data_IF_377318113960
#
_entry.id   IF_377318113960
#
_cell.length_a   1.000
_cell.length_b   1.000
_cell.length_c   1.000
_cell.angle_alpha   90.00
_cell.angle_beta   90.00
_cell.angle_gamma   90.00
#
_symmetry.space_group_name_H-M   'P 1'
#
loop_
_entity.id
_entity.type
_entity.pdbx_description
1 polymer ?
#
# COMPACT_ATOMS: atom_id res chain seq x y z
N UNK A 1 -12.74 -28.14 18.19
CA UNK A 1 -11.87 -26.96 17.95
C UNK A 1 -11.05 -26.59 17.13
N UNK A 2 -10.07 -28.00 15.83
CA UNK A 2 -8.75 -27.34 15.32
C UNK A 2 -8.94 -27.12 14.12
N UNK A 3 -10.66 -27.86 13.56
CA UNK A 3 -10.87 -28.25 12.36
C UNK A 3 -11.45 -26.70 11.98
N UNK A 4 -12.35 -25.59 12.29
CA UNK A 4 -12.84 -24.67 11.97
C UNK A 4 -11.65 -24.03 11.47
N UNK A 5 -10.40 -23.80 12.49
CA UNK A 5 -9.15 -22.83 11.75
C UNK A 5 -8.87 -23.18 10.51
N UNK A 6 -8.56 -24.62 10.20
CA UNK A 6 -7.88 -24.82 8.63
C UNK A 6 -8.90 -24.47 7.60
N UNK A 7 -10.49 -23.95 7.92
CA UNK A 7 -10.79 -24.06 6.71
C UNK A 7 -11.09 -22.13 6.69
N UNK A 8 -10.79 -21.51 7.24
CA UNK A 8 -10.58 -20.23 7.24
C UNK A 8 -9.18 -19.67 6.80
N UNK A 9 -8.37 -20.17 6.62
CA UNK A 9 -7.21 -20.05 6.75
C UNK A 9 -7.24 -20.61 4.73
N UNK A 10 -7.83 -21.75 4.14
CA UNK A 10 -7.89 -21.90 3.39
C UNK A 10 -8.35 -20.82 2.61
N UNK A 11 -9.66 -20.43 2.74
CA UNK A 11 -9.91 -19.28 2.22
C UNK A 11 -9.55 -18.09 2.11
N UNK A 12 -8.55 -17.57 2.88
CA UNK A 12 -7.86 -16.22 3.23
C UNK A 12 -6.74 -16.41 1.71
N UNK A 13 -6.07 -17.71 1.77
CA UNK A 13 -5.15 -17.87 0.94
C UNK A 13 -5.88 -17.55 -0.60
N UNK A 14 -6.70 -17.74 -0.80
CA UNK A 14 -7.29 -18.18 -1.83
C UNK A 14 -7.42 -16.40 -2.53
N UNK A 15 -7.73 -15.43 -1.92
CA UNK A 15 -7.73 -14.57 -2.24
C UNK A 15 -6.28 -14.04 -2.58
N UNK A 16 -5.47 -14.18 -1.78
CA UNK A 16 -4.09 -13.68 -2.31
C UNK A 16 -3.61 -14.24 -3.88
N UNK A 17 -4.19 -15.81 -3.85
CA UNK A 17 -3.58 -16.21 -5.24
C UNK A 17 -4.17 -16.12 -6.63
N UNK A 18 -5.61 -15.65 -5.90
CA UNK A 18 -6.95 -14.83 -7.32
C UNK A 18 -6.38 -13.50 -7.83
N UNK A 19 -5.78 -12.78 -6.71
CA UNK A 19 -5.85 -11.12 -6.76
C UNK A 19 -3.63 -11.54 -7.54
N UNK A 20 -2.98 -12.17 -7.17
CA UNK A 20 -1.59 -12.73 -8.30
C UNK A 20 -1.72 -12.88 -9.43
N UNK A 21 -3.16 -13.96 -9.94
CA UNK A 21 -3.46 -14.07 -11.26
C UNK A 21 -3.61 -13.36 -12.06
N UNK A 22 -4.62 -12.34 -11.21
CA UNK A 22 -5.64 -11.26 -11.93
C UNK A 22 -4.18 -10.47 -12.28
N UNK A 23 -3.50 -9.68 -11.49
CA UNK A 23 -2.14 -9.22 -11.84
C UNK A 23 -1.42 -9.40 -12.83
N UNK A 24 -0.09 -10.65 -12.80
CA UNK A 24 -0.01 -11.56 -13.59
C UNK A 24 -0.86 -11.81 -14.96
N UNK A 25 -1.79 -11.76 -15.38
CA UNK A 25 -2.49 -11.81 -16.43
C UNK A 25 -2.79 -10.82 -16.91
N UNK A 26 -3.07 -9.80 -16.46
CA UNK A 26 -2.63 -7.85 -16.44
C UNK A 26 -1.62 -7.93 -17.47
N UNK A 27 -1.01 -8.04 -16.63
CA UNK A 27 1.09 -7.93 -17.15
C UNK A 27 1.37 -8.23 -17.99
N UNK A 28 0.81 -9.58 -18.61
CA UNK A 28 0.95 -10.38 -19.41
C UNK A 28 0.57 -9.52 -20.42
N UNK A 29 -1.05 -9.34 -20.64
CA UNK A 29 -1.16 -9.14 -21.92
C UNK A 29 -1.16 -7.24 -22.05
N UNK A 30 -0.48 -6.34 -21.05
CA UNK A 30 0.03 -5.57 -21.40
C UNK A 30 1.52 -5.60 -22.11
N UNK A 31 1.75 -6.68 -21.77
CA UNK A 31 2.94 -7.09 -22.34
C UNK A 31 3.27 -7.95 -23.91
N UNK A 32 2.29 -8.52 -24.03
CA UNK A 32 1.88 -8.98 -25.50
C UNK A 32 1.21 -7.47 -26.26
N UNK A 33 0.24 -7.15 -25.47
CA UNK A 33 0.04 -5.47 -26.72
C UNK A 33 1.07 -5.07 -27.40
N UNK A 34 2.37 -5.32 -26.19
CA UNK A 34 3.86 -4.35 -27.24
C UNK A 34 4.65 -5.24 -27.67
N UNK A 35 4.62 -6.67 -27.10
CA UNK A 35 5.33 -7.65 -28.32
C UNK A 35 4.80 -8.13 -29.49
N UNK A 36 3.19 -8.22 -29.30
CA UNK A 36 2.64 -9.03 -30.92
C UNK A 36 2.50 -7.89 -32.14
N UNK A 37 2.84 -6.68 -31.69
CA UNK A 37 2.91 -5.85 -32.86
C UNK A 37 3.84 -5.87 -33.70
N UNK A 38 5.41 -5.94 -32.63
CA UNK A 38 6.75 -6.19 -33.25
C UNK A 38 6.68 -7.71 -33.92
N UNK A 39 6.33 -8.86 -33.20
CA UNK A 39 6.45 -10.20 -34.26
C UNK A 39 5.55 -10.18 -35.46
N UNK A 40 4.32 -9.25 -35.16
CA UNK A 40 3.90 -9.27 -36.64
C UNK A 40 4.52 -8.20 -37.68
N UNK A 41 5.48 -7.48 -37.31
CA UNK A 41 6.15 -5.99 -38.36
C UNK A 41 7.48 -6.98 -38.69
N UNK A 42 7.65 -8.37 -37.50
CA UNK A 42 9.35 -8.45 -38.43
C UNK A 42 8.87 -9.70 -39.36
N UNK A 43 7.63 -10.43 -39.04
CA UNK A 43 6.94 -11.45 -40.08
C UNK A 43 6.30 -11.19 -41.24
N UNK A 44 5.78 -9.91 -41.35
CA UNK A 44 5.09 -9.03 -42.62
C UNK A 44 6.73 -8.66 -43.35
N UNK A 45 7.79 -8.46 -43.43
CA UNK A 45 8.55 -8.57 -44.36
C UNK A 45 8.67 -7.43 -45.29
N UNK A 46 7.72 -6.32 -45.09
CA UNK A 46 7.48 -4.52 -45.56
C UNK A 46 7.50 -3.60 -45.08
N UNK A 47 8.53 -2.72 -44.98
CA UNK A 47 9.01 -1.79 -43.94
C UNK A 47 8.19 -0.89 -44.24
N UNK A 48 7.12 -0.56 -44.47
CA UNK A 48 6.18 0.41 -44.86
C UNK A 48 5.26 0.17 -43.30
N UNK A 49 4.84 -0.62 -43.48
CA UNK A 49 3.66 -0.76 -41.87
C UNK A 49 4.31 -1.27 -40.85
N UNK A 50 5.27 -2.15 -40.69
CA UNK A 50 6.53 -2.02 -39.58
C UNK A 50 7.62 -1.06 -39.43
N UNK A 51 7.83 0.43 -40.09
CA UNK A 51 8.07 1.27 -39.44
C UNK A 51 6.86 2.61 -38.73
N UNK A 52 6.12 2.40 -39.23
CA UNK A 52 4.76 3.14 -38.78
C UNK A 52 4.45 2.64 -37.38
N UNK A 53 4.30 0.94 -37.51
CA UNK A 53 4.38 0.74 -36.36
C UNK A 53 5.36 0.36 -35.17
N UNK A 54 6.30 0.41 -35.69
CA UNK A 54 8.01 0.47 -34.64
C UNK A 54 8.06 1.81 -33.98
N UNK A 55 7.40 2.97 -34.79
CA UNK A 55 6.93 4.31 -34.94
C UNK A 55 5.81 4.56 -33.72
N UNK A 56 4.97 3.59 -33.74
CA UNK A 56 3.55 4.04 -32.79
C UNK A 56 4.35 3.48 -31.36
N UNK A 57 5.08 2.27 -31.45
CA UNK A 57 5.51 1.84 -30.31
C UNK A 57 6.52 2.54 -29.45
N UNK A 58 7.50 3.12 -30.07
CA UNK A 58 8.39 4.72 -29.58
C UNK A 58 7.04 5.92 -28.85
N UNK A 59 6.20 6.36 -29.88
CA UNK A 59 5.60 7.05 -29.50
C UNK A 59 4.66 6.72 -28.30
N UNK A 60 4.01 5.66 -28.01
CA UNK A 60 3.46 5.19 -27.26
C UNK A 60 4.40 5.27 -25.64
N UNK A 61 5.31 4.55 -25.79
CA UNK A 61 6.24 4.76 -24.64
C UNK A 61 7.14 6.30 -24.16
N UNK A 62 7.18 6.51 -25.14
CA UNK A 62 7.65 7.67 -25.19
C UNK A 62 6.61 8.65 -24.49
N UNK A 63 5.21 8.62 -24.87
CA UNK A 63 4.00 9.16 -24.29
C UNK A 63 3.77 8.84 -22.48
N UNK A 64 4.04 7.70 -22.39
CA UNK A 64 4.04 6.96 -21.42
C UNK A 64 5.09 7.41 -20.31
N UNK A 65 6.02 7.82 -20.66
CA UNK A 65 7.57 8.58 -20.07
C UNK A 65 6.81 10.19 -20.38
N UNK A 66 6.68 10.66 -20.79
CA UNK A 66 5.55 12.17 -20.62
C UNK A 66 4.81 12.35 -19.57
N UNK A 67 4.15 11.35 -19.57
CA UNK A 67 2.73 11.42 -18.58
C UNK A 67 3.36 10.53 -17.58
N UNK A 68 4.71 10.49 -17.45
CA UNK A 68 5.16 10.08 -15.95
C UNK A 68 6.14 11.49 -15.41
N UNK A 69 6.66 12.02 -16.50
CA UNK A 69 7.33 13.85 -16.26
C UNK A 69 6.24 13.98 -15.60
N UNK A 70 5.27 15.01 -16.28
CA UNK A 70 3.77 15.19 -16.34
C UNK A 70 3.31 14.76 -14.68
N UNK A 71 3.15 13.83 -14.81
CA UNK A 71 2.49 13.06 -13.24
C UNK A 71 3.61 13.19 -11.82
N UNK A 72 5.30 13.72 -12.30
CA UNK A 72 5.86 13.79 -11.33
C UNK A 72 5.96 15.40 -10.66
N UNK A 73 5.60 16.05 -11.92
CA UNK A 73 5.84 17.82 -11.83
C UNK A 73 4.43 18.05 -11.39
N UNK A 74 3.42 17.17 -11.63
CA UNK A 74 2.09 17.73 -10.97
C UNK A 74 2.40 17.03 -9.59
N UNK A 75 2.45 16.12 -9.06
CA UNK A 75 3.00 16.02 -7.91
C UNK A 75 4.20 16.57 -7.03
N UNK A 76 4.96 16.95 -7.94
CA UNK A 76 5.74 18.25 -7.09
C UNK A 76 5.17 19.60 -6.87
N UNK A 77 4.59 20.22 -7.59
CA UNK A 77 3.40 20.97 -7.31
C UNK A 77 2.40 21.30 -6.39
N UNK A 78 2.01 19.74 -6.48
CA UNK A 78 1.14 20.36 -5.39
C UNK A 78 1.30 19.20 -4.09
N UNK A 79 2.75 19.40 -3.80
CA UNK A 79 3.38 18.72 -2.60
C UNK A 79 2.67 18.71 -1.09
N UNK A 80 1.53 19.69 -1.11
CA UNK A 80 1.16 20.07 0.01
C UNK A 80 -0.62 19.67 0.28
N UNK A 81 -0.76 18.69 -0.69
CA UNK A 81 -2.06 17.71 -1.48
C UNK A 81 -1.62 16.18 -1.56
N UNK A 82 -0.60 15.73 -1.52
CA UNK A 82 -0.03 14.72 -1.77
C UNK A 82 1.24 14.48 -0.48
N UNK A 83 0.34 13.71 0.11
CA UNK A 83 1.36 12.85 1.68
C UNK A 83 1.36 12.96 2.41
N UNK A 84 1.67 12.15 3.59
CA UNK A 84 1.66 12.67 5.00
C UNK A 84 1.69 13.79 5.72
N UNK A 85 1.05 14.44 6.20
CA UNK A 85 1.12 15.64 7.35
C UNK A 85 0.51 15.67 8.80
N UNK A 86 0.87 15.92 9.66
CA UNK A 86 -0.04 16.07 11.18
C UNK A 86 -1.37 16.76 10.51
N UNK A 87 -2.26 15.97 11.50
CA UNK A 87 -3.64 15.87 11.64
C UNK A 87 -3.94 17.64 12.07
N UNK A 88 -4.71 18.22 11.69
CA UNK A 88 -4.64 19.61 12.09
C UNK A 88 -6.31 19.79 12.71
N UNK A 89 -6.68 20.54 13.75
CA UNK A 89 -7.92 19.90 14.61
C UNK A 89 -9.22 20.40 14.16
N UNK A 90 -9.22 20.95 12.81
CA UNK A 90 -10.56 20.33 12.37
C UNK A 90 -11.00 18.83 11.59
N UNK A 91 -9.92 18.57 11.41
CA UNK A 91 -10.00 16.96 10.74
C UNK A 91 -9.63 16.02 12.35
N UNK A 92 -8.84 16.68 13.27
CA UNK A 92 -9.00 15.37 14.83
C UNK A 92 -10.54 15.86 15.17
N UNK A 93 -11.44 17.12 15.40
CA UNK A 93 -12.76 17.20 15.75
C UNK A 93 -13.43 16.46 14.96
N UNK A 94 -13.03 15.81 13.91
CA UNK A 94 -14.14 14.66 13.00
C UNK A 94 -13.45 13.58 12.85
N UNK A 95 -12.09 13.15 13.54
CA UNK A 95 -11.76 11.80 13.61
C UNK A 95 -11.56 11.33 15.05
N UNK A 96 -11.82 11.72 15.71
CA UNK A 96 -11.05 11.52 17.17
C UNK A 96 -12.43 10.30 17.31
N UNK A 97 -13.53 10.66 16.96
CA UNK A 97 -14.75 9.59 17.41
C UNK A 97 -14.94 8.41 16.12
N UNK A 98 -14.31 8.08 15.49
CA UNK A 98 -13.97 6.86 14.32
C UNK A 98 -13.33 6.13 14.78
N UNK A 99 -13.06 4.98 14.48
CA UNK A 99 -12.20 3.73 14.94
C UNK A 99 -11.35 3.76 13.91
N UNK A 100 -10.04 3.26 14.20
CA UNK A 100 -8.60 2.94 13.40
C UNK A 100 -8.93 1.52 13.45
N UNK A 101 -8.39 0.94 12.41
CA UNK A 101 -8.32 -0.56 12.06
C UNK A 101 -6.37 -1.02 11.23
N UNK A 102 -6.18 -2.16 12.17
CA UNK A 102 -4.65 -2.22 12.05
C UNK A 102 -4.82 -3.93 12.01
N UNK A 103 -4.30 -4.24 10.43
CA UNK A 103 -4.13 -5.76 10.50
C UNK A 103 -2.87 -6.22 10.61
N UNK A 104 -2.77 -7.54 11.75
CA UNK A 104 -1.91 -8.24 11.96
C UNK A 104 -1.99 -9.90 11.76
N UNK A 105 -0.57 -10.32 11.90
CA UNK A 105 -0.15 -11.81 12.22
C UNK A 105 0.54 -12.34 13.09
N UNK A 106 1.15 -11.09 14.17
CA UNK A 106 1.73 -11.34 15.06
C UNK A 106 1.40 -11.32 16.57
N UNK A 107 0.59 -10.78 16.54
CA UNK A 107 -0.58 -10.28 17.79
C UNK A 107 -0.66 -11.71 18.87
N UNK A 108 -0.03 -11.79 20.35
CA UNK A 108 -0.45 -12.76 20.81
C UNK A 108 -1.50 -12.38 21.82
N UNK A 109 -2.74 -12.35 21.03
CA UNK A 109 -3.99 -11.80 22.19
C UNK A 109 -4.89 -12.92 21.60
N UNK A 110 -5.87 -12.65 22.44
CA UNK A 110 -7.27 -13.22 22.42
C UNK A 110 -8.18 -12.49 21.79
N UNK A 111 -9.35 -12.87 21.26
CA UNK A 111 -10.21 -12.56 20.31
C UNK A 111 -11.21 -11.60 21.39
N UNK A 112 -11.74 -10.41 21.43
CA UNK A 112 -12.31 -9.64 22.21
C UNK A 112 -11.38 -8.33 22.74
N UNK A 113 -12.01 -7.97 24.01
CA UNK A 113 -11.51 -6.98 24.04
C UNK A 113 -10.05 -7.02 25.22
N UNK A 114 -8.89 -6.36 24.79
CA UNK A 114 -7.73 -6.87 24.88
C UNK A 114 -6.92 -5.15 24.72
N UNK A 115 -5.73 -5.12 26.17
CA UNK A 115 -4.91 -4.08 25.73
C UNK A 115 -3.75 -5.05 24.80
N UNK A 116 -3.51 -4.08 23.87
CA UNK A 116 -2.81 -4.71 22.48
C UNK A 116 -1.35 -3.71 22.60
N UNK A 117 -0.16 -4.20 21.85
CA UNK A 117 1.01 -3.65 21.64
C UNK A 117 0.99 -3.40 20.29
N UNK A 118 1.59 -2.74 19.75
CA UNK A 118 1.86 -2.67 18.43
C UNK A 118 3.20 -2.14 18.06
N UNK A 119 4.77 -2.42 18.03
CA UNK A 119 5.67 -1.98 17.58
C UNK A 119 5.70 -1.29 16.59
N UNK A 120 6.39 0.44 17.06
CA UNK A 120 6.39 1.04 15.45
C UNK A 120 7.73 0.50 14.79
N UNK A 121 7.90 1.17 13.11
CA UNK A 121 8.23 0.36 12.44
C UNK A 121 9.01 2.06 11.57
N UNK A 122 10.29 1.84 12.25
CA UNK A 122 11.44 3.15 11.70
C UNK A 122 11.90 2.50 10.52
N UNK A 123 11.66 1.76 9.79
CA UNK A 123 13.02 1.43 8.81
C UNK A 123 12.26 2.18 7.45
N UNK A 124 13.50 2.60 6.84
CA UNK A 124 12.99 4.05 5.39
C UNK A 124 11.80 2.94 4.64
N UNK A 125 12.33 1.37 4.22
CA UNK A 125 11.69 0.57 3.46
C UNK A 125 9.95 0.45 3.81
N UNK A 126 9.97 0.27 4.98
CA UNK A 126 8.63 0.11 5.75
C UNK A 126 8.09 1.51 5.30
N UNK A 127 8.31 2.83 5.57
CA UNK A 127 8.11 3.94 5.50
C UNK A 127 8.13 5.01 4.40
N UNK A 128 8.59 4.08 3.28
CA UNK A 128 8.88 4.65 1.95
C UNK A 128 7.91 5.61 1.71
N UNK A 129 6.97 5.76 1.52
CA UNK A 129 5.69 6.38 0.99
C UNK A 129 5.73 8.16 2.03
N UNK A 130 6.86 8.15 2.97
CA UNK A 130 6.81 8.93 4.02
C UNK A 130 7.89 10.02 3.82
N UNK A 131 7.76 11.34 3.85
CA UNK A 131 8.99 12.46 3.35
C UNK A 131 10.46 12.10 3.64
N UNK A 132 11.03 12.32 3.52
CA UNK A 132 12.26 12.18 4.28
C UNK A 132 12.69 11.92 5.72
N UNK A 133 12.61 13.50 6.13
CA UNK A 133 12.77 13.69 7.31
C UNK A 133 11.94 12.80 8.34
N UNK A 134 10.70 11.93 8.27
CA UNK A 134 9.86 11.59 8.96
C UNK A 134 10.34 9.74 8.79
N UNK A 135 10.70 9.04 7.71
CA UNK A 135 11.12 8.00 6.98
C UNK A 135 11.59 7.12 8.58
N UNK A 136 12.84 7.75 9.21
CA UNK A 136 13.91 6.99 10.29
C UNK A 136 12.21 7.22 11.93
N UNK A 137 11.33 7.28 11.68
CA UNK A 137 10.90 7.57 13.03
C UNK A 137 10.03 6.45 12.77
N UNK A 138 9.52 6.00 14.05
CA UNK A 138 8.81 4.77 14.16
C UNK A 138 7.16 5.21 13.97
N UNK A 139 6.40 4.78 13.07
CA UNK A 139 5.19 4.55 12.96
C UNK A 139 4.02 3.29 12.89
N UNK A 140 3.40 3.29 13.33
CA UNK A 140 2.09 2.79 13.25
C UNK A 140 0.87 2.80 11.89
N UNK A 141 0.89 1.63 11.27
CA UNK A 141 0.12 2.21 9.82
C UNK A 141 -1.45 1.49 10.51
N UNK A 142 -2.43 2.19 10.23
CA UNK A 142 -3.56 2.11 10.40
C UNK A 142 -4.51 2.42 8.83
N UNK A 143 -5.46 1.89 9.38
CA UNK A 143 -7.07 2.23 8.76
C UNK A 143 -8.11 3.12 8.99
N UNK A 144 -8.84 4.29 8.10
CA UNK A 144 -9.63 4.73 8.87
C UNK A 144 -10.68 3.80 8.81
N UNK A 145 -11.54 3.76 9.52
CA UNK A 145 -12.60 3.14 9.60
C UNK A 145 -13.94 3.70 8.52
N UNK A 146 -15.08 3.14 8.16
CA UNK A 146 -15.84 3.67 7.48
C UNK A 146 -17.30 3.97 8.36
N UNK A 147 -17.53 4.81 7.67
CA UNK A 147 -18.59 5.97 8.38
C UNK A 147 -20.12 5.51 8.48
N UNK A 148 -20.36 4.16 7.73
CA UNK A 148 -21.29 3.65 7.64
C UNK A 148 -21.31 2.20 8.39
N UNK A 149 -20.22 1.65 8.71
CA UNK A 149 -19.61 0.38 9.09
C UNK A 149 -18.65 0.22 10.21
N UNK A 150 -18.13 0.83 10.81
CA UNK A 150 -17.15 1.21 11.94
C UNK A 150 -16.41 0.13 12.49
N UNK A 151 -16.42 -1.46 12.09
CA UNK A 151 -15.43 -2.24 12.15
C UNK A 151 -14.75 -2.44 11.14
N UNK A 152 -15.56 -1.91 9.89
CA UNK A 152 -14.54 -2.04 8.56
C UNK A 152 -14.26 -1.22 7.91
N UNK A 153 -12.65 -1.28 7.30
CA UNK A 153 -11.90 -0.15 6.47
C UNK A 153 -12.47 0.46 5.29
N UNK A 154 -12.72 1.84 5.20
CA UNK A 154 -13.07 2.53 4.18
C UNK A 154 -12.38 1.96 3.37
N UNK A 155 -12.92 1.80 2.00
CA UNK A 155 -12.55 0.66 1.01
C UNK A 155 -10.93 1.16 0.30
N UNK A 156 -10.88 2.73 -0.10
CA UNK A 156 -9.69 2.86 -0.71
C UNK A 156 -8.54 3.03 0.07
N UNK A 157 -8.28 2.47 1.47
CA UNK A 157 -7.24 2.70 2.33
C UNK A 157 -7.03 1.46 2.32
N UNK A 158 -8.32 0.61 2.55
CA UNK A 158 -7.65 -1.04 2.53
C UNK A 158 -6.94 -1.36 1.62
N UNK A 159 -7.55 -1.05 0.01
CA UNK A 159 -7.11 -2.11 -0.65
C UNK A 159 -5.69 -1.13 -1.82
N UNK A 160 -5.65 -0.18 -0.98
CA UNK A 160 -4.27 0.40 -1.45
C UNK A 160 -2.98 -0.15 -0.04
N UNK A 161 -3.60 -0.29 0.83
CA UNK A 161 -2.21 -1.37 1.56
C UNK A 161 -2.22 -2.79 1.14
N UNK A 162 -3.52 -3.39 0.58
CA UNK A 162 -3.35 -4.47 0.78
C UNK A 162 -3.24 -5.51 -1.13
N UNK A 163 -2.88 -3.87 -1.84
CA UNK A 163 -2.50 -4.32 -3.53
C UNK A 163 -1.68 -5.10 -3.66
N UNK A 164 -0.54 -5.42 -2.89
CA UNK A 164 0.70 -6.26 -3.04
C UNK A 164 0.91 -7.09 -2.16
N UNK A 165 -0.29 -7.23 -1.01
CA UNK A 165 0.42 -8.40 -0.03
C UNK A 165 -0.38 -9.66 -0.26
N UNK A 166 0.59 -10.77 -0.30
CA UNK A 166 0.77 -11.78 -1.19
C UNK A 166 -0.56 -12.82 -0.07
N UNK A 167 -0.75 -12.56 1.73
CA UNK A 167 -1.03 -13.34 2.22
C UNK A 167 -2.14 -12.71 3.16
N UNK A 168 -3.22 -12.92 3.21
CA UNK A 168 -4.42 -12.17 4.01
C UNK A 168 -3.63 -11.65 5.32
N UNK A 169 -4.09 -11.29 6.32
CA UNK A 169 -3.53 -11.15 7.59
C UNK A 169 -4.46 -11.52 8.27
N UNK A 170 -4.07 -12.45 9.72
CA UNK A 170 -4.77 -13.25 10.63
C UNK A 170 -5.90 -12.58 11.71
N UNK A 171 -5.34 -11.50 11.77
CA UNK A 171 -5.84 -10.63 13.08
C UNK A 171 -6.45 -9.17 12.45
N UNK A 172 -7.76 -8.42 12.95
CA UNK A 172 -7.93 -7.24 12.81
C UNK A 172 -8.12 -6.66 13.91
N UNK A 173 -7.38 -5.58 14.13
CA UNK A 173 -7.90 -4.60 15.68
C UNK A 173 -7.92 -3.27 15.64
N UNK A 174 -9.28 -2.99 16.07
CA UNK A 174 -9.48 -2.08 16.18
C UNK A 174 -9.88 -1.24 17.81
N UNK A 175 -9.49 0.13 17.24
CA UNK A 175 -8.82 1.20 17.91
C UNK A 175 -10.15 2.41 17.84
N UNK A 176 -9.97 3.20 18.91
CA UNK A 176 -10.83 4.42 18.66
C UNK A 176 -9.55 5.30 18.91
N UNK A 177 -9.94 6.56 17.78
CA UNK A 177 -8.69 7.55 17.23
C UNK A 177 -8.51 8.45 18.36
N UNK A 178 -9.38 8.73 19.13
CA UNK A 178 -9.64 9.40 20.45
C UNK A 178 -8.72 9.26 21.41
N UNK A 179 -8.27 7.37 21.44
CA UNK A 179 -7.32 7.05 22.59
C UNK A 179 -6.32 7.51 22.43
N UNK A 180 -5.68 7.82 21.26
CA UNK A 180 -4.30 8.78 21.36
C UNK A 180 -4.16 10.21 21.11
N UNK A 181 -3.47 10.60 21.62
CA UNK A 181 -3.36 12.20 21.33
C UNK A 181 -3.13 12.31 19.89
N UNK A 182 -4.04 13.81 19.81
CA UNK A 182 -3.51 14.58 18.03
C UNK A 182 -2.38 14.92 17.59
N UNK A 183 -1.48 15.20 18.43
CA UNK A 183 -0.11 15.27 17.84
C UNK A 183 0.63 14.08 17.53
N UNK A 184 0.84 12.96 17.79
CA UNK A 184 0.67 12.01 17.48
C UNK A 184 0.43 11.13 15.89
N UNK A 185 -0.72 12.22 15.37
CA UNK A 185 -1.83 11.52 14.30
C UNK A 185 -1.33 12.41 13.20
N UNK A 186 -0.78 11.36 12.25
CA UNK A 186 -0.74 11.71 10.71
C UNK A 186 -1.50 11.14 9.83
N UNK A 187 -2.17 11.93 8.90
CA UNK A 187 -3.00 11.81 7.87
C UNK A 187 -2.34 11.73 6.43
N UNK A 188 -2.30 10.59 5.73
CA UNK A 188 -2.30 10.49 4.32
C UNK A 188 -3.62 10.94 3.51
N UNK A 189 -3.43 12.11 2.96
CA UNK A 189 -4.09 13.00 2.03
C UNK A 189 -4.95 12.04 1.14
N UNK A 190 -3.99 10.78 -0.08
CA UNK A 190 -4.46 10.56 -0.87
C UNK A 190 -5.34 9.14 -0.04
N UNK A 191 -4.24 8.12 0.70
CA UNK A 191 -5.16 6.93 0.94
C UNK A 191 -6.29 6.72 2.24
N UNK A 192 -6.21 7.75 2.57
CA UNK A 192 -6.82 8.02 4.08
C UNK A 192 -6.22 7.21 5.12
N UNK A 193 -4.74 7.09 5.03
CA UNK A 193 -3.94 5.99 5.82
C UNK A 193 -4.09 7.20 7.17
N UNK A 194 -4.18 6.37 8.18
CA UNK A 194 -3.58 7.15 9.49
C UNK A 194 -2.00 6.01 10.27
N UNK A 195 -1.41 7.41 10.98
CA UNK A 195 0.03 7.15 11.66
C UNK A 195 -0.08 7.29 12.71
N UNK A 196 0.08 6.69 13.68
CA UNK A 196 0.31 6.85 14.87
C UNK A 196 1.93 6.94 14.99
N UNK A 197 2.69 8.06 15.43
CA UNK A 197 3.77 7.68 15.81
C UNK A 197 4.35 7.21 17.07
N UNK A 198 5.14 6.77 17.49
CA UNK A 198 5.81 6.24 18.34
C UNK A 198 4.97 4.76 18.51
N UNK A 199 5.56 3.41 19.30
CA UNK A 199 4.89 2.00 19.62
C UNK A 199 3.60 2.53 20.26
N UNK A 200 2.22 1.70 19.91
CA UNK A 200 1.29 1.67 20.68
C UNK A 200 0.72 0.91 21.67
N UNK A 201 0.40 1.28 22.72
CA UNK A 201 -0.12 0.46 23.86
C UNK A 201 -1.26 0.76 24.24
N UNK A 202 -2.22 -0.19 23.67
CA UNK A 202 -4.28 0.23 24.01
C UNK A 202 -4.68 -0.42 23.94
N UNK A 203 -6.13 -0.20 24.76
CA UNK A 203 -7.17 -1.23 24.55
C UNK A 203 -8.11 -1.12 23.45
N UNK A 204 -7.66 -2.38 22.96
CA UNK A 204 -8.27 -2.75 21.14
C UNK A 204 -9.41 -3.85 21.73
N UNK A 205 -10.57 -3.88 20.48
CA UNK A 205 -11.24 -5.36 20.29
C UNK A 205 -10.35 -5.78 19.27
N UNK A 206 -9.94 -6.92 19.21
CA UNK A 206 -9.18 -7.86 18.13
C UNK A 206 -10.68 -9.24 17.65
N UNK A 207 -10.09 -9.27 16.47
CA UNK A 207 -10.94 -9.92 15.77
C UNK A 207 -9.65 -11.10 14.94
N UNK A 208 -10.23 -12.39 15.37
CA UNK A 208 -9.67 -13.54 14.85
C UNK A 208 -10.49 -14.08 13.48
N UNK A 209 -11.37 -14.01 14.04
CA UNK A 209 -12.39 -14.68 12.60
C UNK A 209 -13.26 -13.38 11.80
N UNK A 210 -12.98 -12.69 10.43
CA UNK A 210 -13.28 -11.41 10.13
C UNK A 210 -13.20 -11.86 8.33
N UNK A 211 -14.44 -11.22 7.45
CA UNK A 211 -14.40 -10.65 6.21
C UNK A 211 -13.08 -10.03 6.19
N UNK A 212 -12.28 -10.22 4.93
CA UNK A 212 -11.65 -9.32 4.46
C UNK A 212 -11.80 -8.20 3.77
N UNK A 213 -12.84 -8.51 2.61
CA UNK A 213 -13.70 -7.25 2.27
C UNK A 213 -14.65 -8.51 1.09
N UNK A 214 -15.83 -7.34 0.89
CA UNK A 214 -17.04 -7.49 -0.44
C UNK A 214 -15.63 -8.34 -1.61
N UNK A 215 -15.75 -9.54 -2.06
CA UNK A 215 -14.95 -10.01 -3.01
C UNK A 215 -15.23 -9.29 -4.56
N UNK A 216 -16.52 -9.25 -4.84
CA UNK A 216 -16.68 -8.52 -5.97
C UNK A 216 -16.39 -7.14 -6.13
N UNK A 217 -16.40 -6.47 -5.34
CA UNK A 217 -16.23 -5.26 -5.19
C UNK A 217 -14.78 -4.96 -5.15
N UNK A 218 -13.69 -5.73 -4.77
CA UNK A 218 -12.24 -5.79 -4.17
C UNK A 218 -11.67 -5.96 -6.10
N UNK A 219 -12.04 -6.94 -6.73
CA UNK A 219 -12.02 -7.41 -7.88
C UNK A 219 -12.18 -6.41 -8.88
N UNK A 220 -12.96 -5.42 -8.87
CA UNK A 220 -13.58 -4.48 -9.73
C UNK A 220 -12.49 -2.82 -9.60
N UNK A 221 -11.78 -2.76 -8.02
CA UNK A 221 -10.97 -1.74 -8.34
C UNK A 221 -9.88 -2.40 -8.48
N UNK A 222 -9.52 -3.47 -8.43
CA UNK A 222 -7.85 -4.28 -8.33
C UNK A 222 -7.76 -4.11 -9.69
N UNK A 223 -8.93 -4.44 -11.02
CA UNK A 223 -8.57 -4.15 -11.96
C UNK A 223 -8.80 -2.41 -12.54
N UNK A 224 -9.07 -1.99 -11.77
CA UNK A 224 -9.27 0.04 -11.84
C UNK A 224 -7.78 0.13 -11.86
N UNK A 225 -7.55 -0.39 -10.73
CA UNK A 225 -6.19 0.10 -9.99
C UNK A 225 -4.79 -0.30 -10.56
N UNK A 226 -4.87 -1.45 -10.89
CA UNK A 226 -3.69 -1.98 -11.95
C UNK A 226 -2.93 -1.52 -13.32
N UNK A 227 -4.84 -1.03 -14.02
CA UNK A 227 -4.44 -0.19 -15.28
C UNK A 227 -3.82 1.31 -14.81
N UNK A 228 -4.36 1.80 -13.19
CA UNK A 228 -3.75 3.41 -13.16
C UNK A 228 -2.21 2.77 -12.67
N UNK A 229 -2.14 1.94 -11.82
CA UNK A 229 -0.33 1.42 -11.64
C UNK A 229 0.42 1.15 -13.12
N UNK A 230 -0.26 0.93 -13.91
CA UNK A 230 0.81 0.25 -14.95
C UNK A 230 1.22 1.64 -15.69
N UNK A 231 0.08 2.79 -15.50
CA UNK A 231 0.24 4.58 -16.07
C UNK A 231 1.88 4.92 -15.39
N UNK A 232 2.06 4.47 -14.33
CA UNK A 232 2.83 5.25 -12.84
C UNK A 232 4.08 4.27 -12.69
N UNK A 233 4.25 3.41 -13.35
CA UNK A 233 4.94 1.86 -12.96
C UNK A 233 6.28 2.18 -12.88
N UNK A 234 6.76 3.20 -13.63
CA UNK A 234 8.49 3.37 -13.81
C UNK A 234 8.39 4.54 -12.99
N UNK A 235 7.39 5.77 -12.45
CA UNK A 235 7.93 6.17 -11.37
C UNK A 235 7.90 5.36 -9.77
N UNK A 236 6.79 4.57 -9.78
CA UNK A 236 6.97 3.78 -8.54
C UNK A 236 8.05 2.87 -8.47
N UNK A 237 8.55 2.31 -9.69
CA UNK A 237 10.04 1.49 -9.01
C UNK A 237 11.24 2.67 -9.19
N UNK A 238 11.30 3.45 -9.96
CA UNK A 238 12.11 4.59 -9.38
C UNK A 238 12.43 4.74 -7.92
N UNK A 239 11.42 5.58 -7.44
CA UNK A 239 11.25 5.10 -5.93
C UNK A 239 11.37 4.64 -4.82
N UNK A 240 10.97 3.46 -5.49
CA UNK A 240 10.93 2.07 -4.49
C UNK A 240 12.78 1.88 -4.58
N UNK A 241 13.35 1.87 -5.51
CA UNK A 241 15.21 1.90 -6.10
C UNK A 241 15.71 2.47 -4.63
N UNK A 242 15.60 3.42 -5.33
CA UNK A 242 15.91 4.86 -4.27
C UNK A 242 16.03 4.67 -2.71
N UNK A 243 14.74 3.93 -2.59
CA UNK A 243 14.00 3.88 -1.31
C UNK A 243 14.89 2.74 -0.49
N UNK A 244 15.36 1.95 -1.39
CA UNK A 244 16.00 0.32 -0.66
C UNK A 244 17.69 0.93 -0.91
N UNK A 245 17.98 1.50 -1.70
CA UNK A 245 19.62 2.48 -1.57
C UNK A 245 19.29 3.19 0.21
N UNK A 246 18.44 3.87 0.29
CA UNK A 246 18.55 4.58 1.28
C UNK A 246 18.40 3.22 2.55
N UNK A 247 17.60 2.81 2.51
CA UNK A 247 17.47 1.28 3.58
C UNK A 247 18.94 0.59 3.91
N UNK A 248 19.30 0.18 2.57
CA UNK A 248 20.89 -0.32 2.80
C UNK A 248 21.89 0.53 3.59
N UNK A 249 21.85 2.29 3.35
CA UNK A 249 22.64 2.92 3.95
C UNK A 249 22.30 3.04 5.38
N UNK A 250 21.25 2.98 5.84
CA UNK A 250 20.28 3.18 7.23
C UNK A 250 20.77 2.00 7.94
N UNK A 251 21.06 0.86 7.38
CA UNK A 251 21.54 -0.46 7.88
C UNK A 251 23.19 -0.49 8.33
N UNK A 252 23.35 0.03 7.46
CA UNK A 252 24.65 0.18 7.40
C UNK A 252 25.57 1.20 8.85
N UNK A 253 25.34 2.39 8.71
CA UNK A 253 25.03 3.14 9.70
C UNK A 253 25.04 2.38 10.73
N UNK A 254 23.95 1.88 11.22
CA UNK A 254 23.22 1.14 12.60
C UNK A 254 24.34 0.34 13.18
N UNK A 255 24.70 -0.55 11.78
CA UNK A 255 25.70 -1.71 11.92
C UNK A 255 26.69 -0.59 13.10
N UNK A 256 27.44 0.15 12.15
CA UNK A 256 29.03 0.53 12.70
C UNK A 256 28.59 0.98 13.98
N UNK A 257 27.40 2.32 14.09
CA UNK A 257 26.96 2.72 15.82
C UNK A 257 26.91 1.70 16.58
N UNK A 258 26.72 0.16 16.22
CA UNK A 258 26.45 -1.12 17.28
C UNK A 258 27.94 -1.60 17.65
N UNK A 259 28.68 -1.42 16.78
CA UNK A 259 30.01 -1.93 16.41
C UNK A 259 30.92 -0.56 18.04
N UNK A 260 30.35 0.72 17.53
CA UNK A 260 31.02 1.77 18.30
C UNK A 260 31.00 1.46 19.70
N UNK A 261 29.59 1.24 19.91
CA UNK A 261 29.47 1.17 20.96
C UNK A 261 29.23 -0.19 22.21
N UNK A 262 30.01 -1.30 21.72
CA UNK A 262 29.91 -2.64 22.27
C UNK A 262 31.88 -2.73 22.20
#
# INVERSE_FOLDING_TARGET
MIIFKKNIYKENGVMGKKRGNIMTTILVFIALLIVFPIIISVRLGEYDLAGVLVILIFISIFLLFILNLFYAVFRKIYKKRYGFRPINNEEWEELQHRNLIHYSNVLTVDEGESEVSIPAHARPKVNHLLPKKYRNQGFVWFHLADDVEPEEPLLKSYLSAHFLEGNPRRQKVVIKCGDFPSHKIYLDVNSGFILVKGDVLVKARVYLNFKWYNEKIYILFLIKTTLKASLTIFHIMYHQLKVEIEDKIHQREAKKQKELNA
#
